data_IF_744297562181
#
_entry.id   IF_744297562181
#
_cell.length_a   1.000
_cell.length_b   1.000
_cell.length_c   1.000
_cell.angle_alpha   90.00
_cell.angle_beta   90.00
_cell.angle_gamma   90.00
#
_symmetry.space_group_name_H-M   'P 1'
#
loop_
_entity.id
_entity.type
_entity.pdbx_description
1 polymer ?
#
# COMPACT_ATOMS: atom_id res chain seq x y z
N UNK A 1 -0.92 66.02 18.59
CA UNK A 1 -1.28 67.33 18.18
C UNK A 1 -2.44 68.35 18.94
N UNK A 2 -3.23 67.41 19.57
CA UNK A 2 -4.08 68.24 20.72
C UNK A 2 -3.75 69.04 22.27
N UNK A 3 -2.50 67.49 22.62
CA UNK A 3 -1.77 67.67 23.78
C UNK A 3 -1.04 69.03 23.54
N UNK A 4 -0.11 69.53 22.50
CA UNK A 4 0.12 70.39 22.50
C UNK A 4 -0.28 71.72 22.13
N UNK A 5 -1.41 71.77 21.95
CA UNK A 5 -2.39 73.01 21.24
C UNK A 5 -3.17 72.88 22.27
N UNK A 6 -3.44 72.37 23.35
CA UNK A 6 -4.75 72.53 24.46
C UNK A 6 -3.21 73.09 26.18
N UNK A 7 -2.10 72.53 25.29
CA UNK A 7 -0.63 72.95 26.55
C UNK A 7 -0.94 74.62 26.24
N UNK A 8 -0.56 75.08 24.92
CA UNK A 8 -0.24 76.30 24.80
C UNK A 8 -1.20 77.32 25.10
N UNK A 9 -2.42 76.62 24.58
CA UNK A 9 -4.18 77.78 25.32
C UNK A 9 -4.15 77.20 26.75
N UNK A 10 -4.04 76.55 27.63
CA UNK A 10 -3.80 76.57 29.17
C UNK A 10 -2.13 77.95 29.06
N UNK A 11 -1.37 78.03 28.58
CA UNK A 11 -0.56 78.98 29.32
C UNK A 11 -0.99 80.22 28.73
N UNK A 12 -1.52 80.28 28.15
CA UNK A 12 -1.99 81.78 27.36
C UNK A 12 -3.34 82.42 28.59
N UNK A 13 -4.08 81.42 28.49
CA UNK A 13 -5.26 81.52 29.63
C UNK A 13 -4.44 82.01 30.82
N UNK A 14 -3.12 81.53 31.18
CA UNK A 14 -2.53 81.79 32.43
C UNK A 14 -1.67 82.71 32.92
N UNK A 15 -1.83 83.84 31.87
CA UNK A 15 -0.72 84.80 31.48
C UNK A 15 -1.73 85.79 31.45
N UNK A 16 -3.29 85.66 31.30
CA UNK A 16 -4.30 86.89 30.89
C UNK A 16 -4.75 87.08 32.44
N UNK A 17 -4.46 87.99 32.97
CA UNK A 17 -5.15 88.66 33.97
C UNK A 17 -6.43 89.12 34.50
N UNK A 18 -6.89 88.87 33.41
CA UNK A 18 -8.37 89.37 33.56
C UNK A 18 -9.25 88.15 32.95
N UNK A 19 -8.68 86.72 32.43
CA UNK A 19 -9.21 85.40 32.21
C UNK A 19 -10.47 85.42 33.70
N UNK A 20 -11.45 84.73 32.78
CA UNK A 20 -12.69 84.38 33.65
C UNK A 20 -12.97 82.96 34.24
N UNK A 21 -13.24 82.75 35.45
CA UNK A 21 -12.98 81.59 36.03
C UNK A 21 -13.62 80.36 34.76
N UNK A 22 -15.03 80.90 34.06
CA UNK A 22 -15.42 79.72 32.99
C UNK A 22 -14.18 79.56 31.79
N UNK A 23 -13.31 80.07 31.48
CA UNK A 23 -11.98 80.60 30.39
C UNK A 23 -11.01 79.23 31.52
N UNK A 24 -10.68 79.55 32.45
CA UNK A 24 -10.26 78.85 32.77
C UNK A 24 -10.25 77.35 33.17
N UNK A 25 -11.45 77.38 33.76
CA UNK A 25 -11.93 75.67 33.79
C UNK A 25 -12.09 74.87 31.97
N UNK A 26 -12.59 75.79 31.57
CA UNK A 26 -12.36 75.40 30.22
C UNK A 26 -10.89 74.81 29.73
N UNK A 27 -9.97 75.85 29.86
CA UNK A 27 -8.24 75.28 29.86
C UNK A 27 -8.14 74.13 30.31
N UNK A 28 -8.24 73.97 31.74
CA UNK A 28 -7.81 72.99 32.56
C UNK A 28 -8.41 71.78 31.96
N UNK A 29 -9.70 71.71 31.96
CA UNK A 29 -10.37 70.44 31.32
C UNK A 29 -9.78 70.62 29.76
N UNK A 30 -9.79 71.29 28.95
CA UNK A 30 -9.50 70.76 27.72
C UNK A 30 -7.80 70.13 27.77
N UNK A 31 -6.95 70.75 29.01
CA UNK A 31 -5.53 70.09 28.81
C UNK A 31 -5.64 68.66 29.58
N UNK A 32 -6.43 68.51 30.86
CA UNK A 32 -6.55 67.58 31.10
C UNK A 32 -7.33 66.10 30.52
N UNK A 33 -8.05 66.05 29.93
CA UNK A 33 -8.32 65.47 28.45
C UNK A 33 -7.43 65.30 27.94
N UNK A 34 -6.71 66.25 27.42
CA UNK A 34 -5.52 65.67 26.58
C UNK A 34 -4.44 65.24 26.85
N UNK A 35 -4.17 65.52 28.24
CA UNK A 35 -3.17 64.39 29.29
C UNK A 35 -3.62 63.25 29.34
N UNK A 36 -4.89 62.64 29.77
CA UNK A 36 -5.15 61.55 29.45
C UNK A 36 -4.95 61.11 28.12
N UNK A 37 -5.23 61.60 27.37
CA UNK A 37 -5.22 60.78 25.71
C UNK A 37 -3.68 60.52 25.77
N UNK A 38 -2.48 61.27 26.50
CA UNK A 38 -0.98 60.91 26.59
C UNK A 38 -0.90 59.67 26.81
N UNK A 39 -1.78 58.42 27.45
CA UNK A 39 -1.80 56.96 27.86
C UNK A 39 -2.08 56.36 26.83
N UNK A 40 -2.65 56.91 25.72
CA UNK A 40 -2.94 56.35 24.57
C UNK A 40 -2.04 56.54 23.30
N UNK A 41 -1.00 56.23 23.02
CA UNK A 41 -0.13 56.62 22.15
C UNK A 41 -0.11 55.07 21.33
N UNK A 42 -0.14 56.09 19.79
CA UNK A 42 0.29 55.02 18.56
C UNK A 42 1.10 54.04 18.91
N UNK A 43 0.93 52.07 18.46
CA UNK A 43 2.01 51.54 18.59
C UNK A 43 3.01 51.96 17.38
N UNK A 44 4.02 51.40 17.89
CA UNK A 44 5.08 51.01 16.33
C UNK A 44 5.15 49.62 15.92
N UNK A 45 4.43 49.42 15.00
CA UNK A 45 4.21 48.58 13.86
C UNK A 45 5.14 47.71 13.39
N UNK A 46 6.69 48.30 13.14
CA UNK A 46 7.80 47.91 12.63
C UNK A 46 8.10 46.05 12.98
N UNK A 47 8.26 45.88 14.23
CA UNK A 47 8.64 44.47 14.41
C UNK A 47 7.17 43.23 14.03
N UNK A 48 5.96 43.51 14.59
CA UNK A 48 4.93 43.10 14.16
C UNK A 48 4.80 43.04 12.33
N UNK A 49 5.24 43.83 11.85
CA UNK A 49 5.25 44.13 10.26
C UNK A 49 6.55 43.36 9.94
N UNK A 50 7.28 43.15 10.13
CA UNK A 50 8.29 41.84 10.07
C UNK A 50 8.20 40.83 10.43
N UNK A 51 7.25 40.22 11.29
CA UNK A 51 7.33 39.09 12.14
C UNK A 51 6.17 38.60 10.80
N UNK A 52 4.74 39.34 10.32
CA UNK A 52 4.18 38.66 9.55
C UNK A 52 4.51 38.66 8.29
N UNK A 53 5.36 39.12 7.78
CA UNK A 53 6.41 39.70 6.34
C UNK A 53 6.83 38.04 6.14
N UNK A 54 7.63 37.64 6.99
CA UNK A 54 8.68 36.14 7.56
C UNK A 54 7.71 35.32 7.76
N UNK A 55 6.57 35.40 8.05
CA UNK A 55 5.58 33.99 8.67
C UNK A 55 4.41 33.58 7.59
N UNK A 56 4.23 34.98 6.54
CA UNK A 56 3.17 35.29 5.32
C UNK A 56 3.92 33.87 4.28
N UNK A 57 5.34 33.45 4.28
CA UNK A 57 5.85 32.70 3.16
C UNK A 57 5.43 31.30 3.57
N UNK A 58 4.73 30.54 4.73
CA UNK A 58 5.00 29.66 5.46
C UNK A 58 3.59 28.83 5.06
N UNK A 59 3.87 28.19 4.01
CA UNK A 59 2.76 27.17 3.82
C UNK A 59 1.64 25.83 4.40
N UNK A 60 0.84 26.19 4.79
CA UNK A 60 -0.20 25.29 5.37
C UNK A 60 -0.10 24.04 5.55
N UNK A 61 0.31 23.37 3.99
CA UNK A 61 0.30 22.02 4.04
C UNK A 61 1.33 21.25 4.53
N UNK A 62 2.70 21.97 5.20
CA UNK A 62 4.09 21.49 6.01
C UNK A 62 3.88 21.48 7.07
N UNK A 63 2.72 22.02 8.04
CA UNK A 63 1.90 22.12 9.64
C UNK A 63 1.16 21.06 9.48
N UNK A 64 0.80 20.54 10.87
CA UNK A 64 -0.73 20.14 11.20
C UNK A 64 -1.36 21.09 11.37
N UNK A 65 -2.97 20.78 11.13
CA UNK A 65 -4.19 21.35 11.02
C UNK A 65 -4.42 22.01 12.58
N UNK A 66 -4.15 21.68 13.33
CA UNK A 66 -4.40 21.72 15.11
C UNK A 66 -2.96 22.82 15.38
N UNK A 67 -1.54 22.68 14.85
CA UNK A 67 -0.95 23.94 15.04
C UNK A 67 -0.96 24.91 14.30
N UNK A 68 -1.55 24.90 12.82
CA UNK A 68 -2.06 26.23 11.85
C UNK A 68 -2.77 26.65 12.35
N UNK A 69 -3.77 26.26 12.65
CA UNK A 69 -4.92 26.67 12.95
C UNK A 69 -5.15 28.34 14.18
N UNK A 70 -4.53 28.07 15.33
CA UNK A 70 -4.28 28.98 15.81
C UNK A 70 -3.02 30.27 15.51
N UNK A 71 -2.15 29.43 14.65
CA UNK A 71 -1.47 30.49 13.97
C UNK A 71 -1.94 31.15 13.14
N UNK A 72 -3.04 30.55 12.05
CA UNK A 72 -3.27 31.57 11.23
C UNK A 72 -4.63 32.72 11.80
N UNK A 73 -4.99 32.67 13.36
CA UNK A 73 -5.81 32.95 13.63
C UNK A 73 -4.99 34.22 14.78
N UNK A 74 -3.97 33.95 14.85
CA UNK A 74 -2.53 35.00 15.54
C UNK A 74 -2.51 36.15 14.35
N UNK A 75 -2.20 35.24 13.52
CA UNK A 75 -1.75 36.62 12.03
C UNK A 75 -2.57 36.98 11.88
N UNK A 76 -3.94 36.64 11.57
CA UNK A 76 -5.20 37.27 10.81
C UNK A 76 -5.27 38.53 11.90
N UNK A 77 -5.09 38.09 13.17
CA UNK A 77 -5.30 39.23 14.34
C UNK A 77 -3.83 40.41 14.08
N UNK A 78 -3.35 39.77 14.32
CA UNK A 78 -2.04 41.07 13.88
C UNK A 78 -1.93 41.44 12.43
N UNK A 79 -2.62 41.15 11.82
CA UNK A 79 -2.74 41.80 10.31
C UNK A 79 -3.85 43.37 10.30
N UNK A 80 -4.80 42.64 11.12
CA UNK A 80 -5.98 43.53 11.49
C UNK A 80 -5.38 44.96 12.24
N UNK A 81 -4.30 44.64 13.23
CA UNK A 81 -3.71 45.83 13.84
C UNK A 81 -2.83 46.32 13.46
N UNK A 82 -1.93 45.66 12.13
CA UNK A 82 -1.02 46.45 11.13
C UNK A 82 -2.31 47.56 10.81
N UNK A 83 -3.22 46.84 9.97
CA UNK A 83 -4.30 47.47 9.14
C UNK A 83 -5.01 48.72 10.05
N UNK A 84 -5.19 48.97 11.57
CA UNK A 84 -5.69 49.81 12.05
C UNK A 84 -4.94 51.17 12.56
N UNK A 85 -5.10 52.15 11.81
CA UNK A 85 -4.03 53.37 12.14
C UNK A 85 -4.12 53.84 13.59
N UNK A 86 -5.11 53.81 13.91
CA UNK A 86 -5.08 54.16 15.68
C UNK A 86 -4.51 52.74 16.72
N UNK A 87 -4.40 51.76 16.64
CA UNK A 87 -4.04 51.08 17.46
C UNK A 87 -2.58 51.29 18.30
N UNK A 88 -3.01 50.59 19.21
CA UNK A 88 -2.34 51.48 20.65
C UNK A 88 -1.15 50.47 20.88
N UNK A 89 -0.36 51.26 21.52
CA UNK A 89 0.80 50.28 21.68
C UNK A 89 0.70 48.89 22.28
N UNK A 90 -0.10 48.95 23.69
CA UNK A 90 -0.41 47.45 24.49
C UNK A 90 -1.21 46.47 23.42
N UNK A 91 -1.92 46.67 22.42
CA UNK A 91 -2.88 46.15 21.01
C UNK A 91 -1.23 45.46 20.25
N UNK A 92 -0.62 46.28 19.86
CA UNK A 92 0.43 46.20 18.78
C UNK A 92 1.56 45.01 19.32
N UNK A 93 1.82 44.92 20.81
CA UNK A 93 2.69 44.28 21.95
C UNK A 93 1.63 42.98 21.76
N UNK A 94 0.33 42.77 22.30
CA UNK A 94 -0.23 41.93 22.53
C UNK A 94 -0.30 40.82 20.81
N UNK A 95 -0.54 41.67 19.89
CA UNK A 95 -0.47 40.77 18.71
C UNK A 95 0.81 40.64 18.38
N UNK A 96 1.82 41.19 18.45
CA UNK A 96 3.05 40.40 18.84
C UNK A 96 3.70 39.47 19.33
N UNK A 97 3.72 39.24 20.54
CA UNK A 97 3.24 38.04 21.58
C UNK A 97 2.56 37.01 21.16
N UNK A 98 1.20 37.26 20.88
CA UNK A 98 0.75 35.99 20.56
C UNK A 98 0.90 35.02 18.77
N UNK A 99 1.00 36.18 17.88
CA UNK A 99 1.33 35.70 16.82
C UNK A 99 2.92 35.13 16.99
N UNK A 100 4.03 35.57 17.83
CA UNK A 100 5.59 34.80 18.17
C UNK A 100 5.12 33.29 18.76
N UNK A 101 4.32 32.93 19.74
CA UNK A 101 3.95 32.43 20.64
C UNK A 101 3.54 31.03 19.70
N UNK A 102 2.15 31.80 18.34
CA UNK A 102 1.32 30.75 17.84
C UNK A 102 2.91 30.07 17.10
N UNK A 103 3.76 31.14 16.22
CA UNK A 103 4.56 31.05 15.66
C UNK A 103 5.29 29.54 15.95
N UNK A 104 5.72 29.69 17.29
CA UNK A 104 7.05 28.41 18.23
C UNK A 104 5.89 27.73 18.60
N UNK A 105 4.61 27.95 18.08
CA UNK A 105 3.88 26.28 18.74
C UNK A 105 3.54 25.35 17.20
N UNK A 106 3.87 26.40 15.89
CA UNK A 106 3.59 25.36 15.04
C UNK A 106 4.38 23.93 14.89
N UNK A 107 3.70 22.28 14.24
CA UNK A 107 4.18 21.46 14.05
C UNK A 107 3.94 21.07 13.01
N UNK A 108 5.12 20.73 12.21
CA UNK A 108 5.32 19.73 10.79
C UNK A 108 4.26 19.04 11.11
N UNK A 109 3.71 18.77 9.79
CA UNK A 109 3.23 17.42 8.94
C UNK A 109 3.87 16.68 9.24
N UNK A 110 3.46 15.13 9.09
CA UNK A 110 4.82 13.83 8.26
C UNK A 110 4.27 13.92 6.76
N UNK A 111 5.53 13.61 6.19
CA UNK A 111 5.83 13.24 5.02
C UNK A 111 5.50 12.29 5.05
N UNK A 112 4.02 12.18 3.92
CA UNK A 112 3.12 11.03 3.44
C UNK A 112 3.52 10.62 1.94
N UNK A 113 4.67 11.27 1.18
CA UNK A 113 5.14 11.02 -0.33
C UNK A 113 5.40 9.11 -0.41
N UNK A 114 5.97 8.71 0.67
CA UNK A 114 7.00 7.34 -0.09
C UNK A 114 5.59 6.64 0.28
N UNK A 115 5.08 6.60 1.13
CA UNK A 115 3.67 5.62 1.20
C UNK A 115 2.82 6.14 0.29
N UNK A 116 1.86 7.18 -0.07
CA UNK A 116 1.30 7.58 -1.05
C UNK A 116 1.27 7.09 -2.65
N UNK A 117 2.91 7.23 -3.10
CA UNK A 117 3.23 6.99 -4.14
C UNK A 117 3.47 4.94 -4.19
N UNK A 118 3.60 4.41 -3.12
CA UNK A 118 4.02 3.17 -3.02
C UNK A 118 2.60 2.48 -3.22
N UNK A 119 1.38 2.82 -2.01
CA UNK A 119 0.05 2.83 -2.39
C UNK A 119 -0.53 2.89 -3.86
N UNK A 120 -0.06 3.77 -4.37
CA UNK A 120 -0.84 4.34 -6.02
C UNK A 120 -0.11 3.28 -6.92
N UNK A 121 0.92 2.32 -6.72
CA UNK A 121 1.51 1.65 -7.18
C UNK A 121 1.30 0.31 -7.36
N UNK A 122 0.67 -0.10 -6.13
CA UNK A 122 -0.02 -1.23 -5.87
C UNK A 122 -1.27 -1.68 -5.43
N UNK A 123 -2.29 -0.23 -5.47
CA UNK A 123 -3.75 -0.38 -5.39
C UNK A 123 -4.72 -1.44 -6.89
N UNK A 124 -3.91 -1.36 -7.74
CA UNK A 124 -4.06 -1.85 -9.29
C UNK A 124 -3.56 -3.12 -9.29
N UNK A 125 -3.40 -3.37 -8.16
CA UNK A 125 -2.97 -5.14 -8.84
C UNK A 125 -4.51 -6.11 -8.82
N UNK A 126 -4.56 -7.13 -9.16
CA UNK A 126 -5.33 -8.02 -9.50
C UNK A 126 -5.80 -9.18 -8.66
N UNK A 127 -6.22 -9.30 -7.60
CA UNK A 127 -6.42 -9.97 -6.47
C UNK A 127 -6.68 -11.48 -7.15
N UNK A 128 -7.24 -11.72 -8.36
CA UNK A 128 -7.36 -13.30 -8.65
C UNK A 128 -6.19 -14.03 -9.37
N UNK A 129 -4.95 -13.19 -9.42
CA UNK A 129 -3.94 -13.26 -10.20
C UNK A 129 -3.25 -14.15 -8.67
N UNK A 130 -3.24 -13.70 -7.75
CA UNK A 130 -2.70 -14.37 -6.56
C UNK A 130 -3.32 -15.04 -5.51
N UNK A 131 -2.53 -16.28 -4.30
CA UNK A 131 -2.78 -17.12 -3.66
C UNK A 131 -3.60 -16.20 -2.06
N UNK A 132 -5.21 -16.81 -2.13
CA UNK A 132 -6.07 -15.92 -1.44
C UNK A 132 -5.15 -15.45 -0.03
N UNK A 133 -4.32 -16.18 0.59
CA UNK A 133 -3.82 -16.11 1.70
C UNK A 133 -3.16 -15.23 2.40
N UNK A 134 -2.08 -14.92 0.68
CA UNK A 134 -1.18 -14.00 0.57
C UNK A 134 -1.68 -12.62 0.46
N UNK A 135 -2.50 -12.70 -0.70
CA UNK A 135 -3.87 -11.72 -1.01
C UNK A 135 -4.05 -10.75 0.25
N UNK A 136 -5.08 -11.84 1.32
CA UNK A 136 -5.77 -11.05 2.07
C UNK A 136 -4.59 -10.55 3.28
N UNK A 137 -3.55 -11.42 3.32
CA UNK A 137 -2.42 -10.22 4.13
C UNK A 137 -1.87 -9.21 3.32
N UNK A 138 -2.05 -8.87 2.56
CA UNK A 138 -1.12 -8.35 1.69
C UNK A 138 -2.56 -6.95 1.84
N UNK A 139 -3.74 -7.10 1.84
CA UNK A 139 -5.16 -6.64 1.51
C UNK A 139 -5.11 -5.50 2.59
N UNK A 140 -5.06 -6.11 3.79
CA UNK A 140 -5.29 -5.71 5.03
C UNK A 140 -4.20 -4.91 5.45
N UNK A 141 -3.19 -4.96 4.90
CA UNK A 141 -1.98 -3.97 5.35
C UNK A 141 -1.89 -2.78 4.05
N UNK A 142 -2.50 -3.32 3.35
CA UNK A 142 -3.26 -1.89 2.22
C UNK A 142 -4.32 -1.15 2.75
N UNK A 143 -4.73 -1.29 3.64
CA UNK A 143 -6.09 -0.74 3.89
C UNK A 143 -5.25 0.06 5.00
N UNK A 144 -5.12 -0.62 6.16
CA UNK A 144 -4.25 0.64 7.23
C UNK A 144 -3.29 0.97 6.60
N UNK A 145 -2.72 1.02 5.55
CA UNK A 145 -1.78 2.00 4.65
C UNK A 145 -2.29 3.23 4.32
N UNK A 146 -3.67 3.44 3.98
CA UNK A 146 -4.33 3.92 3.03
C UNK A 146 -5.21 4.96 4.35
N UNK A 147 -5.20 4.35 5.46
CA UNK A 147 -5.49 4.76 6.84
C UNK A 147 -4.69 5.63 7.55
N UNK A 148 -3.54 5.44 7.60
CA UNK A 148 -2.31 6.18 7.87
C UNK A 148 -2.72 7.60 6.92
N UNK A 149 -2.68 6.94 5.44
CA UNK A 149 -2.67 7.96 4.81
C UNK A 149 -4.12 9.71 4.71
N UNK A 150 -5.27 8.61 5.40
CA UNK A 150 -6.18 9.47 5.57
C UNK A 150 -5.69 10.44 6.93
N UNK A 151 -5.42 9.76 8.02
CA UNK A 151 -5.12 10.03 8.99
C UNK A 151 -3.89 11.55 9.47
N UNK A 152 -4.91 12.91 9.44
CA UNK A 152 -4.15 14.21 9.77
C UNK A 152 -3.12 14.35 10.40
N UNK A 153 -3.45 13.65 11.18
CA UNK A 153 -2.54 13.57 12.94
C UNK A 153 -1.58 12.62 12.67
N UNK A 154 -1.51 11.49 11.68
CA UNK A 154 -0.37 10.65 12.18
C UNK A 154 0.62 11.31 11.90
N UNK A 155 1.67 10.45 12.47
CA UNK A 155 3.38 10.46 13.15
C UNK A 155 3.91 10.13 11.93
N UNK A 156 5.34 10.39 12.15
CA UNK A 156 6.18 10.10 10.70
C UNK A 156 6.78 8.97 11.19
N UNK A 157 6.12 8.20 11.95
CA UNK A 157 6.98 6.63 12.71
C UNK A 157 5.67 6.11 12.09
N UNK A 158 4.66 6.70 12.45
CA UNK A 158 3.14 5.88 12.01
C UNK A 158 3.24 5.62 10.29
N UNK A 159 3.62 6.78 9.71
CA UNK A 159 3.73 6.80 7.97
C UNK A 159 4.84 5.58 7.71
N UNK A 160 6.07 5.54 8.46
CA UNK A 160 7.30 5.20 8.16
C UNK A 160 7.15 3.23 8.46
N UNK A 161 6.18 3.39 9.34
CA UNK A 161 5.80 1.83 9.64
C UNK A 161 4.81 1.46 8.87
N UNK A 162 4.04 2.48 8.71
CA UNK A 162 3.20 1.64 7.68
C UNK A 162 3.14 1.04 5.90
N UNK A 163 4.40 2.05 5.76
CA UNK A 163 5.45 1.91 4.61
C UNK A 163 6.47 0.60 4.14
N UNK A 164 6.99 0.41 5.43
CA UNK A 164 7.60 -0.85 5.72
C UNK A 164 6.53 -2.14 6.21
N UNK A 165 6.01 -1.97 6.60
CA UNK A 165 4.90 -3.29 6.55
C UNK A 165 4.23 -3.40 5.47
N UNK A 166 3.51 -2.31 4.22
CA UNK A 166 2.57 -2.39 3.00
C UNK A 166 4.06 -2.59 2.28
N UNK A 167 5.47 -2.34 2.27
CA UNK A 167 6.23 -3.59 1.38
C UNK A 167 6.86 -4.91 1.52
N UNK A 168 6.46 -5.46 3.03
CA UNK A 168 6.63 -6.92 3.15
C UNK A 168 5.88 -7.55 3.33
N UNK A 169 4.28 -7.08 3.50
CA UNK A 169 3.06 -8.05 2.99
C UNK A 169 2.68 -7.48 1.05
N UNK A 170 3.44 -6.79 0.12
CA UNK A 170 3.76 -6.64 -1.05
C UNK A 170 4.98 -7.72 -1.50
N UNK A 171 6.10 -7.82 -1.20
CA UNK A 171 7.31 -9.13 -1.06
C UNK A 171 6.68 -10.41 -0.69
N UNK A 172 5.85 -10.52 0.44
CA UNK A 172 4.47 -11.76 0.24
C UNK A 172 4.05 -12.27 -0.43
N UNK A 173 3.54 -11.20 -1.14
CA UNK A 173 2.87 -11.87 -2.13
C UNK A 173 2.85 -12.68 -3.10
N UNK A 174 2.01 -13.88 -3.25
CA UNK A 174 2.22 -15.46 -4.28
C UNK A 174 1.48 -15.07 -5.61
N UNK A 175 1.62 -15.52 -6.87
CA UNK A 175 1.29 -15.79 -7.67
C UNK A 175 0.66 -16.67 -7.93
N UNK A 176 -0.71 -17.01 -8.13
CA UNK A 176 -1.28 -18.66 -8.48
C UNK A 176 -0.21 -19.55 -9.48
N UNK A 177 0.31 -20.69 -9.25
CA UNK A 177 1.10 -21.11 -10.16
C UNK A 177 -0.10 -21.80 -11.52
N UNK A 178 0.94 -22.11 -12.57
CA UNK A 178 0.38 -22.51 -13.46
C UNK A 178 -0.48 -23.89 -13.28
N UNK A 179 -1.33 -24.79 -13.12
CA UNK A 179 -1.31 -26.12 -13.48
C UNK A 179 -1.88 -26.62 -14.88
N UNK A 180 -1.61 -26.45 -15.78
CA UNK A 180 -2.06 -26.96 -16.72
C UNK A 180 -0.93 -28.00 -17.02
N UNK A 181 0.06 -28.03 -16.74
CA UNK A 181 0.86 -29.32 -17.30
C UNK A 181 0.31 -30.63 -16.10
N UNK A 182 0.33 -30.17 -15.15
CA UNK A 182 -0.54 -31.19 -13.96
C UNK A 182 -2.06 -31.91 -14.56
N UNK A 183 -2.76 -30.75 -15.21
CA UNK A 183 -3.91 -31.36 -15.20
C UNK A 183 -3.96 -32.16 -16.54
N UNK A 184 -3.26 -32.20 -17.42
CA UNK A 184 -2.37 -33.06 -18.94
C UNK A 184 -1.88 -34.25 -18.59
N UNK A 185 -1.26 -34.38 -17.44
CA UNK A 185 -0.74 -35.63 -16.53
C UNK A 185 -1.83 -36.58 -15.85
N UNK A 186 -2.37 -36.15 -15.26
CA UNK A 186 -3.91 -36.35 -14.46
C UNK A 186 -4.78 -36.65 -15.68
N UNK A 187 -4.88 -35.91 -16.89
CA UNK A 187 -5.99 -36.43 -17.97
C UNK A 187 -4.98 -37.99 -18.51
N UNK A 188 -3.62 -37.76 -18.97
CA UNK A 188 -2.99 -38.72 -19.38
C UNK A 188 -3.05 -40.40 -18.38
N UNK A 189 -2.75 -40.17 -16.97
CA UNK A 189 -2.92 -40.79 -16.12
C UNK A 189 -4.19 -41.92 -16.42
N UNK A 190 -5.55 -41.18 -16.37
CA UNK A 190 -6.68 -41.65 -16.30
C UNK A 190 -7.46 -42.29 -17.51
N UNK A 191 -6.47 -42.23 -18.65
CA UNK A 191 -6.55 -42.98 -19.66
C UNK A 191 -6.06 -44.52 -19.80
N UNK A 192 -4.95 -44.21 -18.54
CA UNK A 192 -4.50 -45.97 -18.51
C UNK A 192 -5.25 -47.00 -17.90
N UNK A 193 -5.48 -48.15 -18.71
CA UNK A 193 -6.17 -49.16 -17.96
C UNK A 193 -5.39 -49.90 -16.79
N UNK A 194 -5.92 -50.26 -15.25
CA UNK A 194 -5.27 -51.07 -14.76
C UNK A 194 -4.92 -52.34 -15.18
N UNK A 195 -5.42 -53.20 -15.97
CA UNK A 195 -5.70 -54.66 -16.38
C UNK A 195 -4.58 -54.58 -17.33
N UNK A 196 -3.78 -53.97 -17.97
CA UNK A 196 -2.50 -53.89 -18.62
C UNK A 196 -1.41 -53.55 -17.70
N UNK A 197 -1.66 -53.42 -16.69
CA UNK A 197 0.14 -53.29 -15.62
C UNK A 197 0.15 -53.88 -14.53
N UNK A 198 1.17 -53.96 -13.72
CA UNK A 198 1.76 -55.13 -12.80
C UNK A 198 0.81 -54.56 -11.16
N UNK A 199 -0.02 -54.89 -10.52
CA UNK A 199 -0.59 -54.73 -9.12
C UNK A 199 0.62 -53.44 -8.33
N UNK A 200 1.34 -53.77 -8.45
CA UNK A 200 2.75 -53.45 -7.53
C UNK A 200 2.95 -51.63 -8.69
N UNK A 201 3.20 -51.96 -9.97
CA UNK A 201 3.68 -50.29 -9.99
C UNK A 201 2.45 -49.64 -10.79
N UNK A 202 1.22 -50.31 -10.68
CA UNK A 202 -0.06 -49.30 -10.84
C UNK A 202 -0.60 -48.73 -9.27
N UNK A 203 -0.40 -49.18 -8.07
CA UNK A 203 -0.15 -48.61 -6.50
C UNK A 203 0.45 -47.46 -6.90
N UNK A 204 1.98 -47.85 -7.50
CA UNK A 204 2.77 -46.74 -6.87
C UNK A 204 2.20 -45.48 -7.93
N UNK A 205 1.40 -45.59 -8.96
CA UNK A 205 0.97 -44.51 -10.23
C UNK A 205 -0.45 -44.04 -9.68
N UNK A 206 -1.29 -44.95 -8.72
CA UNK A 206 -2.51 -44.33 -7.95
C UNK A 206 -2.24 -43.60 -6.95
N UNK A 207 -1.19 -43.91 -6.27
CA UNK A 207 -1.06 -43.03 -5.20
C UNK A 207 -0.10 -41.89 -5.49
N UNK A 208 0.29 -41.40 -6.49
CA UNK A 208 1.04 -40.67 -7.21
C UNK A 208 -0.21 -39.28 -7.48
N UNK A 209 -0.84 -40.33 -8.44
CA UNK A 209 -2.29 -39.41 -9.33
C UNK A 209 -3.16 -38.58 -8.06
N UNK A 210 -3.18 -39.61 -6.50
CA UNK A 210 -3.78 -38.51 -5.16
C UNK A 210 -3.61 -37.60 -5.03
N UNK A 211 -1.24 -37.66 -5.08
CA UNK A 211 -1.50 -36.33 -4.53
C UNK A 211 -1.48 -35.39 -5.99
N UNK A 212 -1.26 -36.14 -7.10
CA UNK A 212 -1.52 -34.93 -8.35
C UNK A 212 -2.78 -34.18 -8.23
N UNK A 213 -3.82 -34.87 -7.87
CA UNK A 213 -5.10 -34.21 -7.66
C UNK A 213 -5.67 -33.35 -6.79
N UNK A 214 -4.61 -34.07 -5.51
CA UNK A 214 -5.22 -33.08 -4.19
C UNK A 214 -4.23 -31.96 -4.46
N UNK A 215 -3.14 -31.70 -4.98
CA UNK A 215 -2.23 -30.04 -5.66
C UNK A 215 -2.82 -29.54 -6.62
N UNK A 216 -3.62 -30.13 -7.52
CA UNK A 216 -4.61 -29.74 -8.70
C UNK A 216 -5.77 -28.77 -7.83
N UNK A 217 -6.39 -29.86 -6.90
CA UNK A 217 -7.27 -28.58 -6.50
C UNK A 217 -7.19 -27.98 -5.09
N UNK A 218 -5.97 -27.66 -4.83
CA UNK A 218 -5.96 -26.91 -3.55
C UNK A 218 -5.24 -25.08 -4.34
N UNK A 219 -6.06 -24.59 -3.62
CA UNK A 219 -6.06 -23.31 -4.07
C UNK A 219 -4.56 -22.50 -4.07
N UNK A 220 -4.49 -23.06 -2.66
CA UNK A 220 -3.40 -22.51 -2.24
C UNK A 220 -1.88 -23.13 -2.32
N UNK A 221 -1.90 -23.99 -3.27
CA UNK A 221 -0.67 -24.83 -4.01
C UNK A 221 0.37 -23.72 -4.33
N UNK A 222 1.49 -24.32 -3.68
CA UNK A 222 3.13 -23.36 -3.92
C UNK A 222 3.64 -23.77 -5.15
N UNK A 223 4.73 -23.21 -5.76
CA UNK A 223 4.96 -23.54 -7.33
C UNK A 223 5.73 -24.68 -7.00
N UNK A 224 6.67 -24.87 -5.78
CA UNK A 224 7.17 -25.96 -5.62
C UNK A 224 6.47 -27.56 -5.65
N UNK A 225 4.61 -26.99 -4.87
CA UNK A 225 4.17 -28.00 -4.67
C UNK A 225 3.97 -28.53 -6.06
N UNK A 226 3.17 -27.86 -7.28
CA UNK A 226 2.59 -28.19 -8.41
C UNK A 226 3.90 -28.69 -9.18
N UNK A 227 5.24 -28.44 -9.08
CA UNK A 227 5.93 -28.91 -10.00
C UNK A 227 6.54 -30.22 -9.56
N UNK A 228 6.44 -30.79 -7.76
CA UNK A 228 6.97 -31.60 -7.37
C UNK A 228 5.36 -32.81 -7.59
N UNK A 229 4.32 -32.68 -7.74
CA UNK A 229 3.16 -33.05 -8.41
C UNK A 229 3.58 -33.44 -9.77
N UNK A 230 4.09 -32.79 -10.12
CA UNK A 230 3.85 -32.69 -11.78
C UNK A 230 5.16 -34.23 -11.98
N UNK A 231 6.22 -33.69 -11.50
CA UNK A 231 7.78 -34.76 -11.57
C UNK A 231 7.09 -36.08 -10.79
N UNK A 232 6.60 -35.75 -9.64
CA UNK A 232 5.97 -37.13 -9.67
C UNK A 232 5.53 -37.84 -9.74
N UNK A 233 3.90 -37.44 -10.65
CA UNK A 233 3.36 -38.23 -11.37
C UNK A 233 4.22 -38.74 -13.01
N UNK A 234 4.52 -37.86 -13.12
CA UNK A 234 5.15 -38.47 -14.61
C UNK A 234 5.86 -39.62 -14.17
N UNK A 235 7.29 -39.60 -13.68
CA UNK A 235 7.92 -40.37 -13.27
C UNK A 235 7.39 -42.23 -12.85
N UNK A 236 6.31 -41.96 -11.73
CA UNK A 236 5.27 -42.73 -11.57
C UNK A 236 4.45 -43.26 -12.96
N UNK A 237 4.21 -42.59 -13.92
CA UNK A 237 3.96 -43.24 -15.29
C UNK A 237 4.84 -44.28 -16.10
N UNK A 238 6.16 -43.59 -16.08
CA UNK A 238 7.27 -44.09 -16.79
C UNK A 238 7.97 -45.14 -16.31
N UNK A 239 7.36 -45.34 -15.09
CA UNK A 239 7.65 -46.54 -14.30
C UNK A 239 6.79 -47.53 -13.95
N UNK A 240 5.72 -47.28 -14.90
CA UNK A 240 4.53 -48.78 -15.31
C UNK A 240 5.20 -49.88 -15.42
N UNK A 241 4.81 -50.77 -14.99
CA UNK A 241 5.18 -52.33 -15.71
C UNK A 241 4.06 -53.05 -15.70
N UNK A 242 4.39 -53.71 -17.39
CA UNK A 242 3.31 -54.34 -17.96
C UNK A 242 2.89 -55.31 -17.68
N UNK A 243 1.75 -55.82 -17.08
CA UNK A 243 1.35 -57.12 -16.81
C UNK A 243 1.92 -58.29 -17.49
N UNK A 244 2.79 -59.21 -17.48
CA UNK A 244 3.53 -60.14 -18.03
C UNK A 244 2.22 -61.57 -18.23
N UNK A 245 1.74 -62.05 -19.26
CA UNK A 245 0.69 -63.37 -19.63
C UNK A 245 2.02 -64.21 -19.34
N UNK A 246 1.67 -64.94 -18.38
CA UNK A 246 2.07 -66.58 -18.73
C UNK A 246 1.41 -67.58 -19.23
N UNK A 247 2.17 -67.11 -20.92
CA UNK A 247 1.50 -68.17 -21.55
C UNK A 247 1.98 -69.94 -20.85
N UNK A 248 1.22 -70.40 -20.46
CA UNK A 248 1.05 -71.46 -19.73
C UNK A 248 1.84 -72.71 -20.96
N UNK A 249 2.63 -73.21 -21.04
CA UNK A 249 3.07 -74.17 -22.01
C UNK A 249 1.99 -74.92 -22.60
N UNK A 250 1.76 -75.00 -23.62
CA UNK A 250 0.79 -76.31 -23.96
C UNK A 250 1.41 -77.37 -23.82
N UNK A 251 1.07 -78.38 -23.55
CA UNK A 251 1.71 -80.30 -23.31
C UNK A 251 1.49 -80.68 -24.82
N UNK A 252 2.76 -80.99 -25.09
CA UNK A 252 2.61 -82.57 -26.47
C UNK A 252 1.42 -83.36 -26.00
N UNK A 253 0.50 -83.48 -26.81
CA UNK A 253 -0.45 -84.79 -26.58
C UNK A 253 -1.60 -85.13 -27.16
N UNK A 254 -2.46 -83.52 -27.05
CA UNK A 254 -3.82 -83.83 -28.19
C UNK A 254 -3.50 -84.09 -29.06
N UNK A 255 -4.17 -85.30 -29.80
CA UNK A 255 -4.38 -86.20 -31.10
C UNK A 255 -5.98 -86.05 -31.32
N UNK A 256 -6.11 -84.75 -31.80
CA UNK A 256 -7.30 -84.91 -32.98
C UNK A 256 -7.02 -85.43 -34.80
N UNK A 257 -7.76 -86.26 -35.29
CA UNK A 257 -7.53 -86.91 -36.47
C UNK A 257 -7.63 -85.94 -37.67
N UNK A 258 -6.39 -86.23 -38.89
CA UNK A 258 -6.56 -86.42 -39.92
C UNK A 258 -7.49 -85.64 -41.35
N UNK A 259 -6.93 -84.96 -41.89
CA UNK A 259 -7.87 -84.61 -43.29
C UNK A 259 -7.22 -83.43 -44.37
N UNK A 260 -6.80 -83.62 -45.03
CA UNK A 260 -5.83 -83.31 -46.13
C UNK A 260 -4.64 -82.20 -45.89
N UNK A 261 -3.89 -82.16 -46.89
CA UNK A 261 -2.40 -81.70 -47.51
C UNK A 261 -2.99 -80.66 -48.35
N UNK A 262 -2.58 -79.38 -47.57
CA UNK A 262 -2.01 -78.68 -49.32
C UNK A 262 -0.07 -77.48 -47.90
N UNK A 263 0.98 -78.37 -49.14
CA UNK A 263 1.52 -77.88 -48.59
C UNK A 263 2.76 -76.74 -49.12
N UNK A 264 2.31 -75.71 -48.06
CA UNK A 264 3.44 -74.73 -48.19
C UNK A 264 3.70 -74.18 -47.03
N UNK A 265 4.68 -74.30 -45.89
CA UNK A 265 6.00 -73.90 -46.06
C UNK A 265 5.99 -72.21 -45.40
N UNK A 266 6.56 -72.57 -44.12
CA UNK A 266 6.86 -71.82 -43.32
C UNK A 266 6.50 -71.52 -41.79
N UNK A 267 6.72 -71.28 -41.16
CA UNK A 267 6.28 -71.34 -39.46
C UNK A 267 6.15 -69.88 -39.27
N UNK A 268 4.63 -69.63 -38.83
CA UNK A 268 4.69 -68.89 -37.31
C UNK A 268 3.39 -69.32 -37.37
N UNK A 269 2.54 -69.79 -36.19
CA UNK A 269 0.86 -69.42 -36.12
C UNK A 269 1.08 -67.88 -35.34
N UNK A 270 -0.22 -67.03 -35.81
CA UNK A 270 -1.19 -66.74 -35.10
C UNK A 270 -0.90 -65.69 -33.48
N UNK A 271 -1.32 -64.64 -33.34
CA UNK A 271 -2.09 -64.28 -32.53
C UNK A 271 -1.38 -63.41 -31.48
N UNK A 272 -0.57 -61.93 -31.59
CA UNK A 272 -0.68 -60.80 -30.85
C UNK A 272 -1.31 -59.58 -32.00
N UNK A 273 -2.62 -59.50 -32.22
CA UNK A 273 -2.90 -58.20 -31.96
C UNK A 273 -3.20 -57.95 -30.40
N UNK A 274 -2.83 -56.80 -29.98
CA UNK A 274 -3.47 -55.77 -29.08
C UNK A 274 -1.83 -55.62 -28.37
N UNK A 275 -1.61 -54.01 -28.36
CA UNK A 275 -0.89 -52.99 -27.58
C UNK A 275 0.20 -52.06 -28.08
N UNK A 276 0.17 -51.70 -29.37
CA UNK A 276 1.02 -50.79 -29.53
C UNK A 276 0.78 -49.64 -28.27
N UNK A 277 1.87 -49.59 -27.57
CA UNK A 277 1.72 -48.54 -26.13
C UNK A 277 3.37 -47.78 -26.22
N UNK A 278 3.79 -47.66 -27.53
CA UNK A 278 4.84 -47.05 -27.64
C UNK A 278 4.93 -45.32 -27.00
N UNK A 279 4.80 -45.11 -25.75
CA UNK A 279 5.24 -43.83 -25.35
C UNK A 279 6.43 -43.16 -26.07
N UNK A 280 6.10 -42.59 -27.28
CA UNK A 280 7.64 -41.69 -27.95
C UNK A 280 7.37 -40.80 -26.58
N UNK A 281 8.93 -40.82 -26.05
CA UNK A 281 9.11 -39.19 -25.43
C UNK A 281 9.35 -38.41 -26.99
N UNK A 282 8.90 -36.53 -26.70
CA UNK A 282 8.71 -35.93 -26.92
C UNK A 282 8.67 -34.86 -26.29
N UNK A 283 9.78 -34.84 -25.39
CA UNK A 283 10.41 -33.85 -24.31
C UNK A 283 9.58 -32.38 -24.52
N UNK A 284 9.57 -32.31 -23.64
CA UNK A 284 8.43 -30.40 -23.03
C UNK A 284 9.89 -29.68 -22.89
N UNK A 285 10.33 -28.82 -23.90
CA UNK A 285 11.74 -28.10 -23.31
C UNK A 285 10.83 -26.94 -22.91
N UNK A 286 11.23 -26.96 -21.20
CA UNK A 286 10.66 -25.83 -20.42
C UNK A 286 11.48 -24.58 -21.20
N UNK A 287 10.62 -23.47 -21.62
CA UNK A 287 11.21 -22.34 -21.81
C UNK A 287 11.37 -20.99 -20.52
N UNK A 288 12.52 -20.87 -20.24
CA UNK A 288 12.67 -20.29 -18.66
C UNK A 288 12.51 -18.70 -19.60
N UNK A 289 11.85 -18.09 -20.02
CA UNK A 289 11.87 -16.22 -20.19
C UNK A 289 12.49 -15.94 -18.72
N UNK A 290 13.50 -15.36 -19.15
CA UNK A 290 14.66 -14.20 -18.13
C UNK A 290 13.60 -12.81 -18.56
N UNK A 291 12.94 -12.60 -17.56
CA UNK A 291 13.05 -10.91 -17.50
C UNK A 291 14.00 -10.51 -16.77
N UNK A 292 14.75 -9.45 -17.30
CA UNK A 292 15.42 -8.16 -16.36
C UNK A 292 14.56 -7.46 -15.88
#
# INVERSE_FOLDING_TARGET
AEFRAAHNYAKEVLNDSLASQETIDLAFTRLANAMHMLEFYKGDKTELQALVTRVEKLEEGNYTSESWAPFKEALDAAVAVIGDDNALEPDVELAYKNLSEAFANLKLAADKTRLRNFVNQVKDLEESKYIESTWEGFESVLNAAQEVLANEKATQEEVDNAYNDLIRAYIDLRLLPNKDALKDLINKANMLSKASYSEASWLNMENALEVANTVLNNPEASEEQVKAAVEGLQASIEKLEVKTVESTPVKPGDTTTKGNAIKTGDESLIGVFAGLGILSILGIKVYRKKQS
#
